data_IF_815034126759
#
_entry.id   IF_815034126759
#
_cell.length_a   1.000
_cell.length_b   1.000
_cell.length_c   1.000
_cell.angle_alpha   90.00
_cell.angle_beta   90.00
_cell.angle_gamma   90.00
#
_symmetry.space_group_name_H-M   'P 1'
#
loop_
_entity.id
_entity.type
_entity.pdbx_description
1 polymer ?
#
# COMPACT_ATOMS: atom_id res chain seq x y z
N UNK A 1 -6.61 5.81 11.91
CA UNK A 1 -6.59 4.35 11.09
C UNK A 1 -4.98 3.84 10.64
N UNK A 2 -3.92 4.78 11.02
CA UNK A 2 -2.88 4.49 10.53
C UNK A 2 -2.30 2.93 12.01
N UNK A 3 -2.88 3.17 12.79
CA UNK A 3 -2.51 2.59 13.92
C UNK A 3 -2.96 0.69 13.63
N UNK A 4 -4.06 0.40 12.51
CA UNK A 4 -4.62 -0.44 12.37
C UNK A 4 -4.20 -1.62 11.55
N UNK A 5 -3.38 -1.03 10.58
CA UNK A 5 -2.43 -1.86 9.13
C UNK A 5 -1.33 -1.65 9.59
N UNK A 6 -0.95 -1.27 10.90
CA UNK A 6 0.68 -1.35 10.91
C UNK A 6 1.02 -2.95 11.21
N UNK A 7 0.44 -3.42 11.90
CA UNK A 7 1.36 -4.92 12.40
C UNK A 7 0.89 -6.07 11.02
N UNK A 8 0.16 -5.83 10.47
CA UNK A 8 -0.21 -6.60 9.17
C UNK A 8 1.05 -6.09 8.04
N UNK A 9 1.35 -4.59 7.93
CA UNK A 9 2.42 -4.06 7.61
C UNK A 9 4.11 -4.64 7.29
N UNK A 10 4.49 -4.60 9.06
CA UNK A 10 5.27 -5.08 9.53
C UNK A 10 5.75 -6.54 9.51
N UNK A 11 4.56 -7.26 9.78
CA UNK A 11 4.74 -8.80 9.41
C UNK A 11 5.02 -9.16 7.85
N UNK A 12 4.33 -8.16 7.06
CA UNK A 12 4.75 -8.49 5.96
C UNK A 12 5.72 -8.27 5.28
N UNK A 13 6.54 -7.13 5.35
CA UNK A 13 8.08 -6.67 5.22
C UNK A 13 9.10 -7.65 5.75
N UNK A 14 8.77 -8.13 7.25
CA UNK A 14 9.24 -9.27 8.15
C UNK A 14 9.36 -10.47 7.23
N UNK A 15 8.25 -11.46 7.01
CA UNK A 15 7.95 -12.45 6.00
C UNK A 15 8.74 -12.66 4.71
N UNK A 16 8.75 -10.95 4.07
CA UNK A 16 9.49 -10.94 2.61
C UNK A 16 11.25 -11.03 3.17
N UNK A 17 11.45 -10.12 4.11
CA UNK A 17 13.12 -10.50 4.64
C UNK A 17 13.61 -12.03 5.43
N UNK A 18 12.95 -12.91 6.30
CA UNK A 18 13.21 -13.80 6.31
C UNK A 18 13.01 -14.78 4.68
N UNK A 19 11.85 -14.97 4.14
CA UNK A 19 12.27 -15.25 2.87
C UNK A 19 13.23 -14.60 1.44
N UNK A 20 14.00 -13.87 2.44
CA UNK A 20 14.91 -13.25 1.49
C UNK A 20 14.45 -12.59 -0.10
N UNK A 21 13.34 -12.18 -0.04
CA UNK A 21 12.45 -11.95 -1.17
C UNK A 21 12.67 -10.04 -1.02
N UNK A 22 12.94 -9.72 0.35
CA UNK A 22 13.42 -8.53 0.41
C UNK A 22 15.16 -8.74 1.28
N UNK A 23 16.04 -7.81 0.66
CA UNK A 23 17.17 -7.76 1.17
C UNK A 23 17.49 -6.64 2.29
N UNK A 24 18.37 -6.30 3.26
CA UNK A 24 18.15 -5.35 4.31
C UNK A 24 19.10 -4.28 3.76
N UNK A 25 19.88 -4.76 2.98
CA UNK A 25 21.27 -3.80 2.25
C UNK A 25 20.88 -3.66 0.52
N UNK A 26 19.45 -3.96 0.19
CA UNK A 26 18.92 -3.56 -1.14
C UNK A 26 18.16 -2.08 -0.98
N UNK A 27 18.26 -1.09 -2.07
CA UNK A 27 17.54 -0.09 -1.91
C UNK A 27 16.47 -0.15 -1.86
N UNK A 28 15.74 0.87 -0.80
CA UNK A 28 14.14 0.58 -0.20
C UNK A 28 13.66 2.06 -0.82
N UNK A 29 12.34 2.26 -1.62
CA UNK A 29 11.89 3.77 -1.66
C UNK A 29 10.48 3.52 -1.10
N UNK A 30 9.99 4.05 -0.07
CA UNK A 30 8.97 3.55 0.63
C UNK A 30 7.99 5.49 -0.13
N UNK A 31 6.81 4.82 -0.38
CA UNK A 31 6.12 5.60 -0.92
C UNK A 31 5.09 6.31 0.22
N UNK A 32 4.29 7.71 0.33
CA UNK A 32 3.54 7.85 1.02
C UNK A 32 4.12 7.74 2.55
N UNK A 33 5.28 8.37 2.91
CA UNK A 33 5.62 7.74 3.53
C UNK A 33 5.69 8.75 4.96
N UNK A 34 5.60 8.01 6.22
CA UNK A 34 5.44 8.81 7.20
C UNK A 34 6.28 8.19 8.52
N UNK A 35 6.07 8.93 9.88
CA UNK A 35 7.24 8.54 10.81
C UNK A 35 7.17 7.15 11.42
N UNK A 36 5.72 6.62 11.23
CA UNK A 36 5.28 5.24 11.37
C UNK A 36 6.16 4.35 10.32
N UNK A 37 5.98 4.36 9.19
CA UNK A 37 7.13 3.71 7.97
C UNK A 37 8.28 3.80 8.33
N UNK A 38 8.86 4.90 8.74
CA UNK A 38 10.35 5.18 9.41
C UNK A 38 10.79 4.18 10.67
N UNK A 39 9.51 4.29 11.67
CA UNK A 39 9.44 3.43 12.59
C UNK A 39 9.87 1.76 12.06
N UNK A 40 8.95 1.37 11.52
CA UNK A 40 8.68 -0.03 10.82
C UNK A 40 10.33 -0.08 10.24
N UNK A 41 10.83 0.32 9.09
CA UNK A 41 11.97 0.36 8.26
C UNK A 41 13.18 0.37 9.42
N UNK A 42 13.17 0.99 10.22
CA UNK A 42 14.07 0.73 11.41
C UNK A 42 14.58 0.00 11.95
N UNK A 43 13.33 -1.16 12.70
CA UNK A 43 13.04 -1.96 13.80
C UNK A 43 13.30 -3.21 12.81
N UNK A 44 13.09 -3.05 11.10
CA UNK A 44 13.49 -4.17 10.31
C UNK A 44 14.97 -4.26 9.84
N UNK A 45 15.72 -3.29 10.44
CA UNK A 45 17.12 -2.64 9.84
C UNK A 45 17.30 -2.84 8.57
N UNK A 46 16.31 -1.79 7.73
CA UNK A 46 16.72 -1.47 6.60
C UNK A 46 17.97 -0.30 6.51
N UNK A 47 18.50 -0.67 5.91
CA UNK A 47 20.29 0.09 5.52
C UNK A 47 19.82 1.57 4.36
N UNK A 48 19.30 0.82 3.21
CA UNK A 48 19.18 2.08 2.23
C UNK A 48 17.63 2.40 1.83
N UNK A 49 17.19 3.15 2.82
CA UNK A 49 15.52 3.60 2.55
C UNK A 49 16.02 5.43 2.41
N UNK A 50 15.03 5.56 1.20
CA UNK A 50 14.44 6.55 0.91
C UNK A 50 12.69 6.90 1.00
N UNK A 51 12.80 8.10 1.69
CA UNK A 51 11.32 8.23 1.97
C UNK A 51 10.67 9.40 1.27
N UNK A 52 9.56 9.39 0.50
CA UNK A 52 8.80 10.28 -0.24
C UNK A 52 7.24 10.23 0.39
N UNK A 53 6.93 11.76 0.12
CA UNK A 53 5.90 11.94 0.40
C UNK A 53 5.21 13.18 -0.56
N UNK A 54 4.11 13.27 -0.57
CA UNK A 54 3.51 14.69 -1.51
C UNK A 54 3.80 16.18 -0.36
N UNK A 55 3.28 15.86 1.26
CA UNK A 55 3.45 16.70 1.57
C UNK A 55 4.28 16.08 2.93
N UNK A 56 5.37 15.74 2.93
CA UNK A 56 6.06 15.44 4.01
C UNK A 56 6.71 15.92 5.40
N UNK A 57 5.62 17.22 5.62
CA UNK A 57 5.36 18.35 6.44
C UNK A 57 4.14 18.07 7.04
N UNK A 58 2.86 17.65 6.58
CA UNK A 58 1.69 17.75 6.79
C UNK A 58 0.92 16.79 7.77
N UNK A 59 0.61 17.67 8.37
CA UNK A 59 0.11 17.48 9.87
C UNK A 59 0.00 16.04 10.74
N UNK A 60 -0.43 14.90 10.47
CA UNK A 60 -0.31 13.86 11.23
C UNK A 60 0.26 12.49 11.30
N UNK A 61 1.08 11.98 10.14
CA UNK A 61 2.19 11.56 9.87
C UNK A 61 3.92 12.39 9.57
N UNK A 62 3.90 13.27 10.12
CA UNK A 62 5.18 13.96 9.75
C UNK A 62 7.15 13.45 9.67
N UNK A 63 7.17 12.88 8.73
CA UNK A 63 8.61 12.83 8.50
C UNK A 63 9.34 13.90 7.55
N UNK A 64 9.85 14.56 8.44
CA UNK A 64 10.26 15.95 8.01
C UNK A 64 11.65 15.57 6.78
N UNK A 65 11.84 14.37 7.29
CA UNK A 65 12.86 13.96 6.29
C UNK A 65 12.68 13.38 5.03
N UNK A 66 11.35 13.55 4.82
CA UNK A 66 10.75 12.95 3.85
C UNK A 66 11.00 13.37 2.38
N UNK A 67 11.61 13.22 1.34
CA UNK A 67 11.51 13.99 -0.20
C UNK A 67 10.06 14.51 -0.66
N UNK A 68 9.94 15.18 -1.01
CA UNK A 68 8.72 15.58 -1.37
C UNK A 68 8.62 14.85 -3.00
N UNK A 69 7.34 14.60 -3.42
CA UNK A 69 7.39 13.68 -4.86
C UNK A 69 5.89 13.37 -4.41
N UNK A 70 5.29 13.74 -5.99
CA UNK A 70 3.85 12.74 -6.43
C UNK A 70 3.96 11.64 -7.24
N UNK A 71 3.21 10.41 -6.35
CA UNK A 71 3.33 9.71 -6.32
C UNK A 71 2.76 9.88 -7.82
N UNK A 72 1.67 10.36 -8.55
CA UNK A 72 1.47 9.78 -10.22
C UNK A 72 2.44 10.50 -11.21
N UNK A 73 3.14 10.58 -10.96
CA UNK A 73 5.12 11.54 -11.53
C UNK A 73 6.03 11.49 -10.81
N UNK A 74 6.73 10.35 -10.83
CA UNK A 74 8.24 10.06 -9.75
C UNK A 74 8.85 10.29 -10.90
N UNK A 75 10.26 11.16 -10.11
CA UNK A 75 11.35 12.08 -10.91
C UNK A 75 12.80 10.66 -11.30
N UNK A 76 12.25 9.48 -10.37
CA UNK A 76 12.92 8.41 -10.50
C UNK A 76 13.21 7.79 -11.71
N UNK A 77 14.16 7.19 -11.43
CA UNK A 77 14.59 6.44 -13.02
C UNK A 77 13.81 4.97 -12.87
N UNK A 78 13.34 4.21 -14.31
CA UNK A 78 13.01 2.89 -14.12
C UNK A 78 14.47 2.14 -13.65
N UNK A 79 13.18 0.85 -12.57
CA UNK A 79 14.26 0.23 -11.84
C UNK A 79 15.54 0.87 -11.29
N UNK A 80 14.94 1.94 -10.48
CA UNK A 80 15.94 2.34 -9.96
C UNK A 80 16.03 2.29 -7.95
N UNK A 81 15.20 1.32 -7.89
CA UNK A 81 15.12 1.34 -6.75
C UNK A 81 15.09 -0.55 -6.76
N UNK A 82 15.63 -1.14 -5.86
CA UNK A 82 15.21 -2.63 -6.08
C UNK A 82 13.63 -3.29 -5.21
N UNK A 83 13.68 -2.13 -4.44
CA UNK A 83 11.95 -2.40 -3.80
C UNK A 83 11.13 -1.04 -3.81
N UNK A 84 10.34 -1.19 -3.65
CA UNK A 84 9.43 0.21 -4.06
C UNK A 84 8.07 -0.72 -2.74
N UNK A 85 7.52 0.23 -1.66
CA UNK A 85 6.93 -0.21 -0.65
C UNK A 85 5.51 1.17 -0.65
N UNK A 86 4.80 1.05 -0.21
CA UNK A 86 3.77 1.73 0.14
C UNK A 86 2.65 1.55 1.26
N UNK A 87 2.39 1.96 2.02
CA UNK A 87 1.35 1.31 3.00
C UNK A 87 0.32 2.29 3.34
N UNK A 88 -0.98 1.98 2.94
CA UNK A 88 -2.15 2.99 3.24
C UNK A 88 -2.05 4.77 2.41
N UNK A 89 -1.64 4.52 1.32
CA UNK A 89 -1.35 5.67 0.60
C UNK A 89 -2.27 5.66 -0.58
N UNK A 90 -2.21 4.58 -1.71
CA UNK A 90 -2.97 4.62 -2.91
C UNK A 90 -4.27 4.96 -3.24
N UNK A 91 -5.03 4.95 -1.99
CA UNK A 91 -6.17 5.27 -1.42
C UNK A 91 -6.58 6.76 -1.20
N UNK A 92 -5.34 7.37 -1.09
CA UNK A 92 -5.48 8.84 -1.25
C UNK A 92 -4.76 9.61 -2.65
N UNK A 93 -5.00 9.04 -3.19
CA UNK A 93 -4.59 9.08 -4.66
C UNK A 93 -5.74 9.52 -5.41
N UNK A 94 -5.81 10.08 -6.38
CA UNK A 94 -6.72 10.62 -7.20
C UNK A 94 -7.30 9.56 -8.67
N UNK A 95 -5.86 9.04 -8.87
CA UNK A 95 -5.65 8.30 -10.09
C UNK A 95 -4.19 6.96 -9.51
N UNK A 96 -4.99 5.80 -8.53
CA UNK A 96 -4.43 5.13 -7.62
C UNK A 96 -3.68 4.24 -8.95
N UNK A 97 -4.45 3.64 -9.79
CA UNK A 97 -3.68 2.81 -10.85
C UNK A 97 -2.39 2.84 -11.31
N UNK A 98 -2.57 4.86 -11.55
CA UNK A 98 -1.13 5.47 -11.98
C UNK A 98 -0.02 5.48 -10.52
N UNK A 99 -0.63 5.80 -9.34
CA UNK A 99 0.72 5.41 -8.60
C UNK A 99 1.40 4.46 -8.25
N UNK A 100 0.08 3.31 -8.30
CA UNK A 100 0.98 1.81 -8.55
C UNK A 100 1.66 1.86 -10.15
N UNK A 101 1.49 2.07 -11.03
CA UNK A 101 2.34 2.03 -11.78
C UNK A 101 3.61 2.55 -11.83
N UNK A 102 3.60 3.46 -11.18
CA UNK A 102 4.94 4.12 -10.68
C UNK A 102 5.34 3.53 -9.52
N UNK A 103 4.98 3.35 -9.16
CA UNK A 103 5.50 2.16 -7.67
C UNK A 103 6.27 0.97 -8.59
N UNK A 104 5.82 0.23 -9.57
CA UNK A 104 5.77 -0.81 -10.49
C UNK A 104 7.27 -0.50 -11.49
N UNK A 105 6.93 0.71 -12.65
CA UNK A 105 8.13 1.31 -12.80
C UNK A 105 9.51 1.33 -11.92
N UNK A 106 9.49 1.57 -11.03
CA UNK A 106 10.64 2.23 -10.13
C UNK A 106 11.05 1.22 -9.99
N UNK A 107 10.09 0.29 -9.11
CA UNK A 107 11.16 -1.03 -8.60
C UNK A 107 11.87 -1.82 -9.81
N UNK A 108 13.01 -2.90 -9.14
CA UNK A 108 13.61 -3.37 -9.89
C UNK A 108 13.15 -4.67 -9.71
N UNK A 109 12.68 -4.88 -8.33
CA UNK A 109 12.68 -6.39 -7.77
C UNK A 109 11.56 -6.51 -7.17
N UNK A 110 10.77 -5.56 -6.48
CA UNK A 110 9.62 -5.93 -5.92
C UNK A 110 8.60 -4.68 -5.55
N UNK A 111 7.33 -4.69 -5.79
CA UNK A 111 6.58 -3.97 -5.15
C UNK A 111 5.69 -4.33 -4.06
N UNK A 112 5.72 -3.60 -3.05
CA UNK A 112 5.02 -4.27 -1.74
C UNK A 112 4.28 -2.88 -1.54
N UNK A 113 2.63 -3.46 -1.32
CA UNK A 113 1.91 -2.14 -1.15
C UNK A 113 0.91 -2.85 0.00
N UNK A 114 0.40 -2.22 0.73
CA UNK A 114 -0.62 -2.53 2.03
C UNK A 114 -2.05 -1.62 1.88
N UNK A 115 -3.37 -2.10 1.78
CA UNK A 115 -4.19 -0.70 1.36
C UNK A 115 -5.90 -1.70 1.68
N UNK A 116 -6.71 -1.38 1.62
CA UNK A 116 -8.27 -1.46 2.03
C UNK A 116 -8.38 -2.62 1.23
N UNK A 117 -9.30 -3.78 1.59
CA UNK A 117 -9.45 -4.57 0.89
C UNK A 117 -11.01 -4.27 -0.17
N UNK A 118 -11.50 -4.95 -1.35
CA UNK A 118 -12.90 -5.16 -1.34
C UNK A 118 -13.27 -6.28 -1.66
N UNK A 119 -13.16 -7.01 -0.59
CA UNK A 119 -14.32 -8.31 -0.51
C UNK A 119 -15.64 -8.87 -0.75
N UNK A 120 -16.15 -9.40 -0.89
CA UNK A 120 -17.53 -9.46 -0.95
C UNK A 120 -18.20 -9.02 0.37
N UNK A 121 -17.87 -9.78 1.44
CA UNK A 121 -18.34 -9.45 3.24
C UNK A 121 -17.93 -7.78 3.26
N UNK A 122 -16.62 -7.15 2.87
CA UNK A 122 -16.39 -5.66 2.65
C UNK A 122 -17.76 -5.03 2.39
N UNK A 123 -18.03 -5.60 0.92
CA UNK A 123 -18.89 -4.98 0.33
C UNK A 123 -20.46 -5.09 1.43
N UNK A 124 -20.60 -6.10 1.64
CA UNK A 124 -22.02 -6.20 2.71
C UNK A 124 -21.85 -5.23 3.77
N UNK A 125 -20.90 -5.20 4.46
CA UNK A 125 -20.64 -4.21 5.80
C UNK A 125 -20.57 -3.06 5.13
N UNK A 126 -20.41 -2.34 3.84
CA UNK A 126 -20.37 -1.00 3.29
C UNK A 126 -21.73 -0.62 3.93
N UNK A 127 -23.17 -1.79 2.95
CA UNK A 127 -24.20 -1.77 2.75
C UNK A 127 -25.17 -1.22 3.66
N UNK A 128 -24.74 -2.32 4.69
CA UNK A 128 -25.11 -1.95 6.10
C UNK A 128 -24.47 -0.43 6.96
N UNK A 129 -23.57 0.18 6.72
CA UNK A 129 -22.72 1.08 7.27
C UNK A 129 -21.71 0.90 8.19
N UNK A 130 -21.25 -0.64 8.23
CA UNK A 130 -20.19 -0.77 9.48
C UNK A 130 -19.19 -0.73 8.48
N UNK A 131 -18.63 0.24 7.30
CA UNK A 131 -17.57 0.50 7.20
C UNK A 131 -17.96 1.92 6.66
N UNK A 132 -16.75 3.01 6.86
CA UNK A 132 -16.82 4.11 6.04
C UNK A 132 -16.41 4.13 4.54
N UNK A 133 -16.66 5.01 3.88
CA UNK A 133 -16.53 5.10 2.87
C UNK A 133 -15.77 6.27 2.44
N UNK A 134 -15.99 7.29 3.20
CA UNK A 134 -14.89 8.00 3.20
C UNK A 134 -13.67 8.60 4.91
N UNK A 135 -12.79 8.95 4.28
CA UNK A 135 -11.82 9.52 5.25
C UNK A 135 -11.84 10.93 5.68
N UNK A 136 -12.66 11.45 6.35
CA UNK A 136 -13.15 12.43 6.93
C UNK A 136 -11.90 13.34 8.16
N UNK A 137 -11.93 11.94 8.95
CA UNK A 137 -10.91 11.93 10.01
C UNK A 137 -9.65 12.91 9.55
N UNK A 138 -8.86 12.16 8.35
CA UNK A 138 -7.07 12.43 7.71
C UNK A 138 -7.63 14.28 7.19
N UNK A 139 -8.58 14.46 6.85
CA UNK A 139 -8.94 16.00 6.80
C UNK A 139 -9.39 17.03 7.52
N UNK A 140 -10.05 16.43 8.69
CA UNK A 140 -10.14 17.10 10.39
C UNK A 140 -8.43 16.99 10.61
N UNK A 141 -7.92 16.10 10.78
CA UNK A 141 -6.68 16.55 11.79
C UNK A 141 -5.53 17.46 10.70
N UNK A 142 -6.02 17.74 9.25
CA UNK A 142 -4.77 18.27 8.06
C UNK A 142 -5.77 19.70 8.55
N UNK A 143 -6.75 19.90 9.77
CA UNK A 143 -7.20 21.35 10.14
C UNK A 143 -8.03 21.75 8.85
N UNK A 144 -8.60 20.64 7.99
CA UNK A 144 -9.34 21.00 6.98
C UNK A 144 -9.13 21.42 5.43
N UNK A 145 -7.88 21.14 5.37
CA UNK A 145 -7.29 22.09 4.19
C UNK A 145 -6.22 21.01 3.49
N UNK A 146 -5.49 20.20 3.84
CA UNK A 146 -4.70 18.44 3.73
C UNK A 146 -5.34 17.40 4.42
N UNK A 147 -4.67 16.00 4.11
CA UNK A 147 -4.99 15.01 4.58
C UNK A 147 -6.19 14.29 3.73
N UNK A 148 -6.64 14.92 2.98
CA UNK A 148 -7.48 14.24 1.70
C UNK A 148 -6.76 13.81 0.69
N UNK A 149 -7.29 13.70 -0.47
CA UNK A 149 -7.48 13.16 -2.06
C UNK A 149 -6.32 14.30 -2.41
N UNK A 150 -5.25 13.66 -2.80
CA UNK A 150 -3.92 14.30 -3.60
C UNK A 150 -3.47 15.60 -2.35
N UNK A 151 -3.43 14.67 -1.09
CA UNK A 151 -2.82 16.04 -0.10
C UNK A 151 -4.15 16.86 -0.42
N UNK A 152 -5.19 17.28 -0.60
CA UNK A 152 -5.99 18.35 -0.58
C UNK A 152 -6.97 18.27 0.69
N UNK A 153 -7.99 19.39 1.01
CA UNK A 153 -8.87 19.25 2.15
C UNK A 153 -9.79 18.67 1.56
N UNK A 154 -10.23 17.74 0.21
CA UNK A 154 -11.11 16.86 -0.12
C UNK A 154 -11.24 16.10 0.36
N UNK A 155 -12.19 15.11 1.23
CA UNK A 155 -12.13 13.34 1.87
C UNK A 155 -11.96 12.68 0.73
N UNK A 156 -11.06 11.74 0.58
CA UNK A 156 -11.13 11.06 0.01
C UNK A 156 -11.28 9.47 0.17
N UNK A 157 -12.33 9.17 -1.10
CA UNK A 157 -12.78 7.78 -0.67
C UNK A 157 -11.90 6.98 -0.86
N UNK A 158 -12.55 6.19 0.36
CA UNK A 158 -11.85 4.90 0.13
C UNK A 158 -11.39 4.05 -0.19
N UNK A 159 -10.44 3.94 -1.27
CA UNK A 159 -10.84 3.29 -2.42
C UNK A 159 -10.34 2.03 -1.97
N UNK A 160 -10.85 0.62 -2.38
CA UNK A 160 -10.71 -0.91 -1.98
C UNK A 160 -10.50 -1.46 -3.32
N UNK A 161 -9.54 -2.16 -2.78
CA UNK A 161 -8.63 -3.28 -4.33
C UNK A 161 -9.19 -4.30 -4.33
N UNK A 162 -9.54 -5.20 -5.29
CA UNK A 162 -9.58 -6.83 -5.32
C UNK A 162 -8.57 -7.61 -6.10
N UNK A 163 -8.09 -8.29 -5.71
CA UNK A 163 -6.67 -9.25 -6.44
C UNK A 163 -7.24 -9.44 -7.61
N UNK A 164 -8.32 -9.14 -8.39
CA UNK A 164 -8.39 -9.47 -9.67
C UNK A 164 -8.17 -8.31 -10.31
N UNK A 165 -8.01 -7.18 -9.73
CA UNK A 165 -7.95 -5.51 -10.24
C UNK A 165 -6.34 -5.51 -9.92
N UNK A 166 -5.85 -5.78 -8.99
CA UNK A 166 -4.20 -5.74 -8.84
C UNK A 166 -3.66 -6.48 -10.16
N UNK A 167 -4.24 -8.11 -10.52
CA UNK A 167 -3.73 -8.40 -11.11
C UNK A 167 -3.88 -8.11 -12.52
N UNK A 168 -4.67 -7.23 -13.08
CA UNK A 168 -5.32 -6.82 -14.46
C UNK A 168 -4.46 -5.64 -14.55
N UNK A 169 -4.04 -4.77 -13.91
CA UNK A 169 -3.19 -3.79 -13.56
C UNK A 169 -1.93 -3.86 -14.25
N UNK A 170 -1.47 -4.91 -13.46
CA UNK A 170 0.06 -5.66 -13.38
C UNK A 170 -0.05 -5.69 -14.76
N UNK A 171 -0.92 -6.54 -15.31
CA UNK A 171 -1.13 -6.85 -16.37
C UNK A 171 -1.09 -6.74 -17.91
N UNK A 172 -1.86 -5.07 -17.47
CA UNK A 172 -1.91 -4.02 -18.47
C UNK A 172 -0.24 -3.47 -18.11
N UNK A 173 0.39 -3.11 -17.31
CA UNK A 173 1.89 -2.70 -17.11
C UNK A 173 3.00 -3.40 -17.99
N UNK A 174 2.51 -4.94 -17.81
CA UNK A 174 3.70 -6.01 -17.97
C UNK A 174 2.76 -6.92 -19.01
N UNK A 175 2.68 -6.44 -20.32
CA UNK A 175 1.96 -7.28 -21.30
C UNK A 175 3.29 -8.78 -21.99
N UNK A 176 2.44 -9.69 -21.76
CA UNK A 176 3.33 -11.17 -21.97
C UNK A 176 3.98 -11.94 -21.24
N UNK A 177 4.24 -10.70 -19.70
CA UNK A 177 4.72 -11.92 -18.92
C UNK A 177 3.23 -12.16 -17.88
N UNK A 178 3.60 -13.39 -17.21
CA UNK A 178 2.81 -13.37 -16.03
C UNK A 178 3.90 -13.22 -14.70
N UNK A 179 3.26 -11.85 -13.89
CA UNK A 179 3.99 -11.15 -13.30
C UNK A 179 3.39 -11.88 -11.53
N UNK A 180 4.19 -12.62 -11.15
CA UNK A 180 3.16 -13.08 -9.63
C UNK A 180 3.32 -12.16 -8.92
N UNK A 181 2.11 -12.25 -8.37
CA UNK A 181 1.32 -11.66 -7.17
C UNK A 181 1.35 -12.23 -6.03
N UNK A 182 1.39 -12.34 -5.02
CA UNK A 182 1.15 -12.59 -3.93
C UNK A 182 0.08 -11.87 -2.74
N UNK A 183 -0.87 -12.23 -2.56
CA UNK A 183 -1.72 -11.44 -1.51
C UNK A 183 -1.81 -12.28 -0.57
N UNK A 184 -2.20 -11.06 0.45
CA UNK A 184 -2.12 -11.54 2.52
C UNK A 184 -3.44 -10.62 2.65
N UNK A 185 -4.61 -11.14 3.63
CA UNK A 185 -5.57 -10.54 3.98
C UNK A 185 -6.11 -11.08 5.23
N UNK A 186 -6.04 -9.65 6.20
CA UNK A 186 -6.81 -9.58 7.40
C UNK A 186 -7.39 -8.72 7.75
N UNK A 187 -8.58 -9.57 8.92
CA UNK A 187 -9.29 -8.25 9.57
C UNK A 187 -8.74 -7.74 10.39
N UNK A 188 -8.99 -6.38 10.50
CA UNK A 188 -8.48 -5.66 11.17
C UNK A 188 -9.47 -4.60 11.43
N UNK A 189 -10.37 -4.94 12.24
CA UNK A 189 -11.58 -3.86 13.11
C UNK A 189 -11.10 -2.78 13.89
N UNK A 190 -11.06 -1.84 13.87
CA UNK A 190 -10.10 -0.64 14.69
C UNK A 190 -11.44 -0.83 15.82
N UNK A 191 -10.15 0.35 16.64
CA UNK A 191 -11.30 0.52 18.52
C UNK A 191 -11.93 1.83 18.45
N UNK A 192 -12.88 2.15 18.86
CA UNK A 192 -13.62 3.05 19.60
C UNK A 192 -13.50 4.62 18.64
N UNK A 193 -12.51 4.95 17.95
CA UNK A 193 -12.72 6.03 17.66
C UNK A 193 -12.85 5.87 15.87
N UNK A 194 -12.02 4.61 15.17
CA UNK A 194 -12.27 3.97 14.03
C UNK A 194 -13.18 3.54 13.62
N UNK A 195 -14.76 3.10 15.06
CA UNK A 195 -15.86 2.42 14.28
C UNK A 195 -17.14 3.30 14.13
N UNK A 196 -17.32 2.95 12.71
CA UNK A 196 -18.27 4.08 12.10
C UNK A 196 -20.08 3.65 13.24
N UNK A 197 -20.70 4.73 13.13
CA UNK A 197 -22.12 4.82 13.61
C UNK A 197 -22.87 3.30 13.98
N UNK A 198 -22.92 2.96 12.53
CA UNK A 198 -23.22 1.43 12.21
C UNK A 198 -23.05 0.13 12.84
N UNK A 199 -21.43 -0.04 13.49
CA UNK A 199 -20.26 -0.38 13.69
C UNK A 199 -20.82 -0.35 14.92
N UNK A 200 -20.81 0.57 16.09
CA UNK A 200 -20.83 1.00 17.03
C UNK A 200 -22.56 0.58 18.04
N UNK A 201 -23.66 0.74 16.82
CA UNK A 201 -24.74 0.57 16.87
C UNK A 201 -24.86 -1.63 17.27
N UNK A 202 -24.26 -2.08 16.52
CA UNK A 202 -24.01 -3.37 16.58
C UNK A 202 -23.09 -4.05 18.07
N UNK A 203 -21.92 -3.12 17.91
CA UNK A 203 -21.47 -3.80 19.10
C UNK A 203 -22.08 -2.92 20.51
N UNK A 204 -23.17 -2.56 20.37
CA UNK A 204 -23.94 -2.40 21.62
C UNK A 204 -23.48 -1.19 22.88
N UNK A 205 -24.39 -0.79 23.74
CA UNK A 205 -24.16 0.30 24.68
C UNK A 205 -22.68 -0.12 25.95
N UNK A 206 -22.02 -1.23 25.79
CA UNK A 206 -20.87 -1.37 26.80
C UNK A 206 -20.29 -0.13 26.65
N UNK A 207 -19.55 -0.35 27.76
CA UNK A 207 -17.63 0.92 27.73
C UNK A 207 -16.74 1.01 27.23
N UNK A 208 -16.14 1.30 26.19
CA UNK A 208 -14.93 1.46 25.74
C UNK A 208 -14.13 0.13 25.89
N UNK A 209 -13.67 -0.45 27.08
CA UNK A 209 -13.05 -2.05 27.67
C UNK A 209 -14.03 -2.93 27.22
N UNK A 210 -15.41 -3.13 27.11
CA UNK A 210 -16.09 -3.91 26.92
C UNK A 210 -16.27 -3.82 25.11
N UNK A 211 -16.22 -2.77 24.33
CA UNK A 211 -16.32 -2.95 22.82
C UNK A 211 -14.84 -3.19 22.35
N UNK A 212 -13.82 -3.03 23.29
CA UNK A 212 -12.27 -3.27 23.25
C UNK A 212 -12.30 -5.17 23.12
N UNK A 213 -12.70 -5.63 23.98
CA UNK A 213 -12.90 -7.13 24.07
C UNK A 213 -13.68 -7.64 22.93
N UNK A 214 -14.66 -7.26 22.60
CA UNK A 214 -15.63 -8.09 21.45
C UNK A 214 -14.84 -7.90 20.20
N UNK A 215 -14.23 -6.24 20.05
CA UNK A 215 -13.93 -6.44 18.55
C UNK A 215 -12.33 -6.84 18.70
N UNK A 216 -11.98 -7.26 19.62
CA UNK A 216 -10.95 -8.55 19.93
C UNK A 216 -11.01 -9.67 19.39
N UNK A 217 -12.22 -10.35 19.87
CA UNK A 217 -12.66 -11.74 19.86
C UNK A 217 -13.60 -11.40 18.15
N UNK A 218 -14.24 -10.90 17.66
CA UNK A 218 -14.27 -10.71 16.10
C UNK A 218 -13.12 -10.26 15.36
N UNK A 219 -11.61 -9.57 15.79
CA UNK A 219 -10.50 -9.76 14.87
C UNK A 219 -10.33 -11.10 14.89
N UNK A 220 -10.33 -11.81 16.08
CA UNK A 220 -9.67 -13.66 16.13
C UNK A 220 -10.44 -14.20 15.20
N UNK A 221 -11.99 -14.55 15.45
CA UNK A 221 -13.07 -15.43 14.79
C UNK A 221 -13.28 -15.11 13.23
N UNK A 222 -12.82 -13.69 13.17
CA UNK A 222 -12.51 -13.34 11.49
C UNK A 222 -11.53 -13.94 11.01
N UNK A 223 -10.64 -13.81 11.35
CA UNK A 223 -9.15 -13.96 10.58
C UNK A 223 -8.84 -15.74 11.45
N UNK A 224 -10.02 -16.47 11.97
CA UNK A 224 -9.53 -17.96 11.61
C UNK A 224 -10.73 -18.56 10.69
N UNK A 225 -11.58 -18.30 10.40
CA UNK A 225 -13.01 -18.27 9.40
C UNK A 225 -12.93 -17.44 8.18
N UNK A 226 -12.64 -16.72 7.78
CA UNK A 226 -12.76 -15.81 6.66
C UNK A 226 -11.71 -14.95 6.16
N UNK A 227 -10.14 -15.18 6.62
CA UNK A 227 -9.22 -14.45 6.66
C UNK A 227 -9.33 -13.41 4.83
N UNK A 228 -9.69 -14.52 4.17
CA UNK A 228 -9.65 -13.84 2.88
C UNK A 228 -9.93 -13.26 2.26
N UNK A 229 -11.62 -12.81 3.13
CA UNK A 229 -12.32 -11.86 3.12
C UNK A 229 -12.39 -10.48 4.18
N UNK A 230 -10.81 -10.11 4.45
CA UNK A 230 -10.50 -9.10 5.05
C UNK A 230 -10.18 -7.80 4.95
N UNK A 231 -10.62 -6.85 5.73
CA UNK A 231 -10.73 -5.52 5.18
C UNK A 231 -8.88 -4.97 5.13
N UNK A 232 -8.06 -5.46 5.15
CA UNK A 232 -6.86 -5.22 5.27
C UNK A 232 -5.98 -6.16 4.18
N UNK A 233 -5.60 -5.45 3.16
CA UNK A 233 -5.07 -6.47 2.01
C UNK A 233 -3.91 -6.38 1.47
N UNK A 234 -2.41 -6.94 1.74
CA UNK A 234 -1.38 -7.07 1.40
C UNK A 234 -1.12 -6.90 -0.05
N UNK A 235 -0.31 -6.75 -0.94
CA UNK A 235 0.09 -7.52 -1.90
C UNK A 235 1.62 -7.24 -2.29
N UNK A 236 2.13 -8.68 -2.58
CA UNK A 236 3.60 -8.15 -3.02
C UNK A 236 3.67 -8.66 -4.76
N UNK A 237 4.22 -7.46 -5.42
CA UNK A 237 4.51 -7.93 -6.91
C UNK A 237 5.95 -8.23 -6.99
N UNK A 238 5.77 -9.35 -7.77
CA UNK A 238 7.63 -9.92 -7.73
C UNK A 238 7.99 -9.49 -9.53
N UNK A 239 8.53 -8.77 -10.18
CA UNK A 239 8.87 -8.57 -11.36
C UNK A 239 10.37 -9.69 -11.78
N UNK A 240 9.86 -10.29 -12.81
CA UNK A 240 11.39 -11.45 -13.08
C UNK A 240 11.58 -10.38 -14.47
N UNK A 241 12.72 -10.08 -13.97
CA UNK A 241 13.73 -9.30 -14.53
C UNK A 241 14.89 -10.54 -15.65
N UNK A 242 14.65 -11.71 -15.53
CA UNK A 242 15.43 -12.56 -16.30
C UNK A 242 14.95 -12.74 -17.81
N UNK A 243 13.56 -12.86 -18.03
CA UNK A 243 12.62 -12.55 -19.02
C UNK A 243 12.77 -11.23 -19.90
N UNK A 244 13.33 -11.10 -21.02
CA UNK A 244 13.46 -9.82 -21.90
C UNK A 244 11.76 -9.31 -22.46
N UNK A 245 11.16 -8.74 -22.27
CA UNK A 245 9.45 -8.00 -22.55
C UNK A 245 9.38 -8.45 -24.40
N UNK A 246 8.86 -9.47 -24.54
CA UNK A 246 8.26 -9.72 -26.22
C UNK A 246 7.98 -8.82 -27.09
N UNK A 247 7.78 -7.68 -26.50
CA UNK A 247 6.90 -6.85 -27.17
C UNK A 247 8.08 -5.61 -27.48
N UNK A 248 8.85 -5.66 -26.85
CA UNK A 248 10.03 -4.72 -27.00
C UNK A 248 11.23 -4.99 -28.30
N UNK A 249 10.81 -4.33 -29.37
CA UNK A 249 11.69 -4.49 -30.30
C UNK A 249 13.34 -4.88 -29.69
N UNK A 250 14.08 -5.89 -29.95
CA UNK A 250 15.50 -5.68 -29.50
C UNK A 250 15.70 -5.14 -30.79
N UNK A 251 16.36 -3.46 -30.52
CA UNK A 251 17.39 -3.10 -31.76
C UNK A 251 18.83 -3.93 -32.41
N UNK A 252 18.44 -4.59 -33.40
CA UNK A 252 19.59 -5.39 -33.92
C UNK A 252 21.15 -4.14 -33.78
N UNK A 253 21.47 -5.19 -32.80
CA UNK A 253 23.08 -4.18 -32.54
C UNK A 253 23.82 -3.78 -33.66
N UNK A 254 23.91 -2.68 -34.02
CA UNK A 254 24.63 -2.47 -35.28
C UNK A 254 25.94 -2.68 -34.68
N UNK A 255 26.46 -3.75 -35.56
CA UNK A 255 27.66 -3.65 -35.43
C UNK A 255 28.39 -2.83 -36.68
N UNK A 256 28.66 -1.43 -35.89
CA UNK A 256 29.84 -0.99 -37.23
C UNK A 256 30.92 -1.21 -37.43
N UNK A 257 30.26 -2.06 -39.11
CA UNK A 257 31.86 -2.55 -39.76
C UNK A 257 32.39 -1.45 -39.63
N UNK A 258 33.86 -1.99 -39.23
CA UNK A 258 35.14 -1.12 -39.24
C UNK A 258 35.68 -0.51 -40.69
N UNK A 259 35.48 0.20 -41.21
CA UNK A 259 35.83 0.85 -42.03
C UNK A 259 37.27 0.68 -42.39
N UNK A 260 37.84 0.11 -43.21
CA UNK A 260 39.43 -0.17 -42.98
C UNK A 260 39.59 0.68 -43.83
N UNK A 261 40.69 1.31 -43.56
CA UNK A 261 41.97 2.64 -43.45
C UNK A 261 42.35 2.34 -45.12
#
# INVERSE_FOLDING_TARGET
>A
MAESGAGTYEEILQDLLDRRVLDRDHSVLVQFAGEFDRGVTVRLGLRDVTFVNLEPASVSSRLPSALRADAHRMTAEDGSYDHVIGHAGLHHCSRPHQALYEMYRIARRTVVAVENQDSPLMRVAGRFGLVGSYEHDAVADGGGTTGGVDGTGVPNHVYRWTRREVEKTIASFDPGRTVPVEFRSRWLIGTDRALTPGMRSVLGGGGAPARARLVKGLNLGLNGVARRQGNIFGFTIRKDLSRPQTWIPVEPTVTVAEVPA
#
